data_IF_782545280887
#
_entry.id   IF_782545280887
#
_cell.length_a   1.000
_cell.length_b   1.000
_cell.length_c   1.000
_cell.angle_alpha   90.00
_cell.angle_beta   90.00
_cell.angle_gamma   90.00
#
_symmetry.space_group_name_H-M   'P 1'
#
loop_
_entity.id
_entity.type
_entity.pdbx_description
1 polymer ?
#
# COMPACT_ATOMS: atom_id res chain seq x y z
N UNK A 1 -6.44 -9.50 6.61
CA UNK A 1 -5.76 -8.24 5.73
C UNK A 1 -6.75 -8.57 4.31
N UNK A 2 -7.17 -7.77 4.26
CA UNK A 2 -7.64 -7.01 2.55
C UNK A 2 -6.95 -6.03 2.07
N UNK A 3 -6.35 -6.14 1.59
CA UNK A 3 -5.67 -5.31 0.59
C UNK A 3 -6.64 -4.56 -0.69
N UNK A 4 -6.30 -3.54 -0.95
CA UNK A 4 -6.79 -2.85 -2.30
C UNK A 4 -6.00 -1.64 -2.83
N UNK A 5 -5.86 -1.39 -3.88
CA UNK A 5 -5.30 -0.02 -4.63
C UNK A 5 -6.08 1.63 -4.86
N UNK A 6 -5.67 2.30 -4.44
CA UNK A 6 -6.12 3.74 -5.03
C UNK A 6 -5.02 4.07 -5.71
N UNK A 7 -5.94 4.24 -7.35
CA UNK A 7 -5.27 4.70 -8.27
C UNK A 7 -5.31 5.91 -8.93
N UNK A 8 -4.30 7.32 -8.18
CA UNK A 8 -4.52 8.39 -8.02
C UNK A 8 -5.11 8.93 -9.60
N UNK A 9 -4.46 8.39 -10.47
CA UNK A 9 -4.33 8.65 -12.54
C UNK A 9 -6.14 8.64 -12.74
N UNK A 10 -6.77 7.52 -11.78
CA UNK A 10 -8.27 7.69 -12.31
C UNK A 10 -8.87 7.96 -11.32
N UNK A 11 -8.89 7.83 -9.99
CA UNK A 11 -9.86 8.65 -8.46
C UNK A 11 -9.46 10.39 -8.67
N UNK A 12 -8.24 10.91 -8.90
CA UNK A 12 -7.83 12.19 -9.13
C UNK A 12 -7.68 12.85 -7.96
N UNK A 13 -7.79 11.51 -6.94
CA UNK A 13 -6.58 12.56 -5.44
C UNK A 13 -5.65 11.44 -5.17
N UNK A 14 -5.19 11.70 -4.08
CA UNK A 14 -3.84 10.88 -3.94
C UNK A 14 -4.29 9.78 -2.43
N UNK A 15 -3.22 8.72 -2.60
CA UNK A 15 -3.85 7.42 -1.74
C UNK A 15 -3.35 8.23 -0.30
N UNK A 16 -3.01 9.01 0.26
CA UNK A 16 -3.23 9.70 1.48
C UNK A 16 -3.81 10.93 1.83
N UNK A 17 -5.08 11.32 1.03
CA UNK A 17 -5.98 11.96 1.13
C UNK A 17 -7.31 10.91 1.41
N UNK A 18 -7.24 10.08 0.41
CA UNK A 18 -8.03 9.05 0.73
C UNK A 18 -8.24 8.20 1.79
N UNK A 19 -6.88 7.55 2.36
CA UNK A 19 -7.03 6.85 3.80
C UNK A 19 -7.32 7.61 4.74
N UNK A 20 -7.32 9.70 4.30
CA UNK A 20 -7.48 9.68 5.55
C UNK A 20 -8.88 10.77 5.56
N UNK A 21 -9.48 10.31 4.73
CA UNK A 21 -10.92 10.45 4.80
C UNK A 21 -11.60 9.44 5.20
N UNK A 22 -11.17 7.95 4.72
CA UNK A 22 -11.68 6.73 5.40
C UNK A 22 -11.42 6.40 6.91
N UNK A 23 -10.23 7.31 7.52
CA UNK A 23 -10.00 7.18 9.08
C UNK A 23 -11.37 7.79 9.51
N UNK A 24 -11.46 9.17 8.88
CA UNK A 24 -12.47 10.47 9.49
C UNK A 24 -14.44 9.74 9.28
N UNK A 25 -14.26 8.71 8.51
CA UNK A 25 -15.60 8.02 8.34
C UNK A 25 -15.39 6.71 9.35
N UNK A 26 -14.23 6.63 10.58
CA UNK A 26 -14.50 5.82 11.29
C UNK A 26 -13.99 4.28 10.61
N UNK A 27 -13.01 4.54 9.30
CA UNK A 27 -12.52 3.24 8.87
C UNK A 27 -11.53 3.21 9.02
N UNK A 28 -10.60 2.47 9.90
CA UNK A 28 -8.67 3.11 10.11
C UNK A 28 -8.15 1.63 9.37
N UNK A 29 -7.44 2.31 8.52
CA UNK A 29 -6.95 1.35 7.08
C UNK A 29 -5.27 1.96 6.90
N UNK A 30 -4.10 1.13 6.04
CA UNK A 30 -2.93 1.70 6.19
C UNK A 30 -2.76 1.67 4.87
N UNK A 31 -1.34 2.44 4.60
CA UNK A 31 -0.76 2.32 3.28
C UNK A 31 -0.36 1.22 2.97
N UNK A 32 -0.21 0.29 3.92
CA UNK A 32 0.81 -1.18 3.62
C UNK A 32 2.43 -0.54 4.10
N UNK A 33 2.73 -1.43 3.10
CA UNK A 33 4.33 -1.13 3.28
C UNK A 33 4.76 0.00 2.48
N UNK A 34 5.81 0.18 2.62
CA UNK A 34 6.27 1.38 1.61
C UNK A 34 7.78 1.41 0.97
N UNK A 35 8.37 0.33 0.68
CA UNK A 35 9.20 -0.40 -0.10
C UNK A 35 8.84 -1.84 -0.24
N UNK A 36 9.39 -1.95 -1.85
CA UNK A 36 9.56 -3.11 -2.47
C UNK A 36 10.26 -4.20 -1.01
N UNK A 37 10.28 -5.67 -1.19
CA UNK A 37 11.01 -6.28 -0.61
C UNK A 37 12.48 -6.38 -0.98
N UNK A 38 12.78 -6.46 -1.94
CA UNK A 38 13.97 -6.19 -2.40
C UNK A 38 14.64 -4.87 -2.33
N UNK A 39 14.20 -3.75 -1.69
CA UNK A 39 15.00 -2.57 -1.61
C UNK A 39 14.66 -2.30 -0.17
N UNK A 40 14.22 -3.86 0.69
CA UNK A 40 14.22 -3.28 1.79
C UNK A 40 16.15 -3.82 2.59
N UNK A 41 16.37 -3.09 3.52
CA UNK A 41 18.02 -3.24 4.11
C UNK A 41 18.24 -4.85 4.05
N UNK A 42 17.67 -5.89 4.24
CA UNK A 42 17.67 -6.93 4.75
C UNK A 42 18.24 -7.46 3.09
N UNK A 43 17.23 -7.01 2.56
CA UNK A 43 17.96 -7.73 0.59
C UNK A 43 18.36 -7.06 0.21
N UNK A 44 18.62 -5.50 0.30
CA UNK A 44 19.77 -4.61 -0.52
C UNK A 44 21.28 -4.92 0.15
N UNK A 45 21.25 -5.28 1.23
CA UNK A 45 22.26 -4.94 2.29
C UNK A 45 23.02 -6.94 2.16
N UNK A 46 22.35 -7.77 1.57
CA UNK A 46 22.10 -8.86 2.09
C UNK A 46 22.59 -9.65 3.26
N UNK A 47 21.76 -8.96 4.15
CA UNK A 47 21.83 -8.85 5.62
C UNK A 47 21.22 -9.89 6.46
N UNK A 48 21.22 -11.06 5.53
CA UNK A 48 20.59 -12.28 6.44
C UNK A 48 21.25 -13.13 7.68
N UNK A 49 21.81 -12.26 8.41
CA UNK A 49 22.48 -12.90 9.93
C UNK A 49 22.97 -14.56 9.80
N UNK A 50 22.40 -14.95 11.11
CA UNK A 50 22.83 -16.75 10.80
C UNK A 50 23.24 -17.61 9.16
N UNK A 51 22.55 -16.48 8.74
CA UNK A 51 22.37 -17.49 7.12
C UNK A 51 23.15 -16.89 6.05
N UNK A 52 24.10 -15.76 6.21
CA UNK A 52 25.32 -15.43 5.78
C UNK A 52 26.13 -16.32 4.87
N UNK A 53 26.09 -17.98 4.86
CA UNK A 53 26.56 -19.12 4.36
C UNK A 53 25.94 -19.20 3.13
N UNK A 54 24.38 -18.45 2.63
CA UNK A 54 23.59 -18.83 1.72
C UNK A 54 24.03 -17.95 0.55
N UNK A 55 25.14 -16.68 1.20
CA UNK A 55 25.75 -15.89 -0.30
C UNK A 55 27.00 -16.91 -0.45
N UNK A 56 27.76 -17.13 0.22
CA UNK A 56 28.97 -17.66 -0.25
C UNK A 56 28.22 -19.33 -1.56
N UNK A 57 27.80 -19.49 -1.31
CA UNK A 57 26.89 -21.06 -2.33
C UNK A 57 26.19 -20.10 -3.06
N UNK A 58 26.13 -18.97 -3.26
CA UNK A 58 25.19 -18.08 -4.75
C UNK A 58 26.12 -17.04 -5.09
N UNK A 59 27.12 -17.17 -5.18
CA UNK A 59 28.37 -15.84 -5.81
C UNK A 59 27.39 -15.21 -7.00
N UNK A 60 27.60 -13.80 -6.86
CA UNK A 60 26.63 -13.07 -7.24
C UNK A 60 25.31 -12.58 -7.08
N UNK A 61 24.76 -13.24 -6.55
CA UNK A 61 23.37 -12.79 -5.86
C UNK A 61 23.58 -11.44 -5.56
N UNK A 62 22.46 -10.65 -6.05
CA UNK A 62 22.22 -9.24 -5.82
C UNK A 62 21.15 -9.00 -6.19
N UNK A 63 20.40 -7.71 -5.48
CA UNK A 63 19.13 -7.32 -5.81
C UNK A 63 18.97 -5.77 -6.41
N UNK A 64 20.32 -5.32 -6.50
CA UNK A 64 20.46 -4.08 -7.31
C UNK A 64 19.70 -3.47 -8.18
N UNK A 65 19.88 -5.04 -9.17
CA UNK A 65 19.47 -4.57 -10.40
C UNK A 65 17.38 -5.07 -10.61
N UNK A 66 17.40 -5.29 -9.83
CA UNK A 66 15.99 -5.81 -9.60
C UNK A 66 14.96 -4.34 -9.71
N UNK A 67 13.91 -4.17 -10.86
CA UNK A 67 12.95 -3.87 -11.14
C UNK A 67 11.40 -4.10 -11.55
N UNK A 68 10.44 -4.19 -10.11
CA UNK A 68 9.46 -4.28 -10.54
C UNK A 68 8.31 -3.17 -10.24
N UNK A 69 8.05 -2.38 -11.33
CA UNK A 69 7.34 -1.41 -12.04
C UNK A 69 5.65 -1.61 -11.23
N UNK A 70 5.19 -2.20 -10.71
CA UNK A 70 3.63 -2.78 -10.05
C UNK A 70 4.06 -3.04 -8.67
N UNK A 71 5.24 -3.27 -8.26
CA UNK A 71 5.25 -3.46 -6.87
C UNK A 71 5.82 -1.84 -6.80
N UNK A 72 6.16 -1.46 -7.30
CA UNK A 72 7.03 0.31 -6.61
C UNK A 72 5.61 1.02 -6.69
N UNK A 73 5.00 0.57 -7.85
CA UNK A 73 3.54 1.68 -8.02
C UNK A 73 2.68 1.32 -6.29
N UNK A 74 2.28 -0.22 -6.25
CA UNK A 74 1.75 -0.44 -5.14
C UNK A 74 2.62 0.08 -3.87
N UNK A 75 3.58 -0.26 -3.58
CA UNK A 75 4.20 0.72 -2.01
C UNK A 75 4.43 2.10 -2.50
N UNK A 76 5.16 2.70 -3.42
CA UNK A 76 4.82 3.95 -3.00
C UNK A 76 3.54 4.97 -3.08
N UNK A 77 2.66 4.38 -3.89
CA UNK A 77 1.52 5.94 -4.09
C UNK A 77 -0.03 4.98 -4.13
N UNK A 78 -0.16 3.51 -4.22
CA UNK A 78 -1.08 3.04 -4.03
C UNK A 78 -1.89 2.04 -3.55
N UNK A 79 -1.14 1.45 -3.23
CA UNK A 79 -1.17 0.15 -2.16
C UNK A 79 -1.89 0.86 -0.41
N UNK A 80 -2.98 -0.03 -0.35
CA UNK A 80 -3.75 0.20 0.73
C UNK A 80 -4.09 -1.31 1.66
N UNK A 81 -4.21 -1.01 2.87
CA UNK A 81 -5.35 -2.19 3.49
C UNK A 81 -6.15 -2.35 4.56
N UNK A 82 -6.92 -2.71 4.83
CA UNK A 82 -7.56 -3.05 6.15
C UNK A 82 -7.10 -3.96 6.94
N UNK A 83 -7.25 -4.26 8.33
CA UNK A 83 -7.47 -4.95 8.83
C UNK A 83 -8.05 -6.14 9.15
N UNK A 84 -8.19 -7.40 9.26
CA UNK A 84 -9.13 -8.48 9.08
C UNK A 84 -9.91 -8.62 10.11
N UNK A 85 -9.50 -7.73 11.61
CA UNK A 85 -10.66 -7.29 12.72
C UNK A 85 -11.82 -6.86 11.59
N UNK A 86 -11.93 -5.90 11.17
CA UNK A 86 -13.04 -4.83 10.64
C UNK A 86 -13.61 -5.31 9.71
N UNK A 87 -13.63 -6.91 9.07
CA UNK A 87 -13.93 -7.85 8.30
C UNK A 87 -14.81 -9.10 9.17
N UNK A 88 -14.75 -9.38 10.08
CA UNK A 88 -15.30 -10.08 11.25
C UNK A 88 -16.30 -10.00 11.98
N UNK A 89 -16.98 -8.23 11.69
CA UNK A 89 -18.55 -7.98 12.14
C UNK A 89 -19.76 -8.57 11.32
N UNK A 90 -20.49 -8.29 11.59
CA UNK A 90 -22.12 -8.20 11.21
C UNK A 90 -22.22 -7.58 9.57
N UNK A 91 -22.97 -8.08 8.87
CA UNK A 91 -23.26 -8.03 7.53
C UNK A 91 -23.54 -6.17 7.33
N UNK A 92 -24.33 -5.86 8.60
CA UNK A 92 -24.63 -3.69 8.39
C UNK A 92 -22.72 -3.36 8.85
N UNK A 93 -21.85 -3.99 9.58
CA UNK A 93 -21.07 -3.45 9.55
C UNK A 93 -20.14 -3.16 8.38
N UNK A 94 -20.19 -4.51 7.79
CA UNK A 94 -19.46 -4.43 6.31
C UNK A 94 -20.65 -3.33 5.04
N UNK A 95 -21.44 -2.90 5.42
CA UNK A 95 -22.19 -2.16 4.39
C UNK A 95 -21.90 -0.96 4.99
N UNK A 96 -21.84 -0.52 6.26
CA UNK A 96 -21.32 0.55 6.55
C UNK A 96 -19.73 1.11 5.77
N UNK A 97 -18.85 -0.13 6.25
CA UNK A 97 -17.51 0.36 5.44
C UNK A 97 -17.84 0.46 3.63
N UNK A 98 -18.61 -0.35 2.74
CA UNK A 98 -18.85 -0.01 1.47
C UNK A 98 -19.51 1.40 1.51
N UNK A 99 -20.19 1.61 1.92
CA UNK A 99 -20.93 3.45 2.38
C UNK A 99 -19.88 4.16 2.48
N UNK A 100 -18.90 4.04 3.92
CA UNK A 100 -18.03 4.64 3.12
C UNK A 100 -16.97 5.44 2.14
N UNK A 101 -16.63 3.76 1.31
CA UNK A 101 -16.01 4.15 0.59
C UNK A 101 -16.87 4.52 -0.92
N UNK A 102 -17.91 4.41 -1.15
CA UNK A 102 -18.57 5.42 -1.90
C UNK A 102 -19.08 6.39 -1.47
N UNK A 103 -19.28 6.54 -0.22
CA UNK A 103 -19.25 8.46 -0.08
C UNK A 103 -17.97 9.27 0.07
N UNK A 104 -16.96 8.76 -0.24
CA UNK A 104 -15.34 9.57 -0.45
C UNK A 104 -15.02 9.04 -1.66
N UNK A 105 -15.84 8.34 -3.17
CA UNK A 105 -15.35 8.58 -4.21
C UNK A 105 -16.45 9.20 -4.71
N UNK A 106 -17.92 9.24 -4.34
CA UNK A 106 -18.67 10.34 -4.76
C UNK A 106 -18.24 11.80 -4.54
N UNK A 107 -17.82 12.11 -3.12
CA UNK A 107 -17.48 13.32 -2.87
C UNK A 107 -16.11 13.60 -2.95
N UNK A 108 -14.98 12.65 -4.10
CA UNK A 108 -13.69 13.14 -4.38
C UNK A 108 -12.95 14.40 -4.65
N UNK A 109 -13.83 14.94 -5.20
CA UNK A 109 -13.59 16.25 -5.72
C UNK A 109 -13.21 17.19 -4.31
N UNK A 110 -13.86 17.23 -3.19
CA UNK A 110 -13.75 18.00 -2.17
C UNK A 110 -12.44 17.24 -1.26
N UNK A 111 -11.89 16.57 -1.76
CA UNK A 111 -10.31 15.72 -0.92
C UNK A 111 -9.29 16.52 -1.85
N UNK A 112 -8.15 16.90 -1.14
CA UNK A 112 -6.47 16.99 -1.73
C UNK A 112 -6.37 16.48 -3.11
N UNK A 113 -6.04 16.99 -4.09
CA UNK A 113 -6.16 16.46 -5.47
C UNK A 113 -4.35 15.74 -4.99
N UNK A 114 -4.67 14.49 -5.95
CA UNK A 114 -2.85 14.21 -6.21
C UNK A 114 -1.81 14.76 -6.92
N UNK A 115 -0.77 14.45 -5.70
CA UNK A 115 0.19 15.33 -6.37
C UNK A 115 0.68 14.63 -7.36
N UNK A 116 1.07 15.64 -8.93
CA UNK A 116 1.85 14.75 -9.86
C UNK A 116 3.39 14.24 -9.72
N UNK A 117 2.92 12.72 -10.14
CA UNK A 117 4.45 12.63 -9.98
C UNK A 117 5.62 12.98 -10.27
N UNK A 118 6.86 13.44 -9.54
CA UNK A 118 7.85 13.71 -10.00
C UNK A 118 8.35 13.29 -11.62
N UNK A 119 8.53 14.36 -12.58
CA UNK A 119 9.05 13.10 -13.52
C UNK A 119 10.43 12.86 -13.47
#
# INVERSE_FOLDING_TARGET
>A
MFAFRVEPCVLGVSRESFLRALAAEGIPCSRGYVLPLYRQPLFANLAFGPYRGYQSARPGLTYSGTHCPRCEAICGVEGAWLEQRLLLGTQADMDDIVTAFEKIIENRDLLAPAKPAAT
#
